data_IF_413180911795
#
_entry.id   IF_413180911795
#
_cell.length_a   1.000
_cell.length_b   1.000
_cell.length_c   1.000
_cell.angle_alpha   90.00
_cell.angle_beta   90.00
_cell.angle_gamma   90.00
#
_symmetry.space_group_name_H-M   'P 1'
#
loop_
_entity.id
_entity.type
_entity.pdbx_description
1 polymer ?
#
# COMPACT_ATOMS: atom_id res chain seq x y z
N UNK A 1 -48.51 -2.51 -6.43
CA UNK A 1 -47.38 -2.86 -6.82
C UNK A 1 -46.45 -1.84 -6.03
N UNK A 2 -47.12 -0.61 -5.08
CA UNK A 2 -45.81 -0.10 -4.38
C UNK A 2 -45.45 -0.47 -3.24
N UNK A 3 -46.05 -1.32 -2.30
CA UNK A 3 -45.75 -2.39 -1.59
C UNK A 3 -44.37 -3.35 -1.37
N UNK A 4 -43.77 -3.96 -2.14
CA UNK A 4 -43.15 -4.59 -2.92
C UNK A 4 -41.48 -3.49 -3.16
N UNK A 5 -42.20 -2.35 -3.51
CA UNK A 5 -40.83 -1.65 -3.60
C UNK A 5 -40.02 -1.33 -2.64
N UNK A 6 -40.55 -0.82 -1.44
CA UNK A 6 -40.45 -0.31 0.56
C UNK A 6 -39.78 -1.62 0.96
N UNK A 7 -40.25 -2.36 0.81
CA UNK A 7 -39.36 -3.19 1.36
C UNK A 7 -38.14 -3.90 0.74
N UNK A 8 -38.12 -3.63 -0.33
CA UNK A 8 -36.62 -4.10 -1.58
C UNK A 8 -35.90 -2.89 -0.85
N UNK A 9 -36.22 -1.95 -1.07
CA UNK A 9 -34.80 -0.93 -0.63
C UNK A 9 -35.06 -0.85 0.95
N UNK A 10 -35.83 -1.32 1.86
CA UNK A 10 -35.57 -1.49 3.31
C UNK A 10 -34.12 -2.72 3.19
N UNK A 11 -34.32 -3.49 2.61
CA UNK A 11 -33.44 -5.01 2.39
C UNK A 11 -32.33 -4.73 1.95
N UNK A 12 -31.79 -3.59 1.12
CA UNK A 12 -30.86 -3.15 0.27
C UNK A 12 -29.80 -2.20 1.21
N UNK A 13 -30.71 -1.26 2.30
CA UNK A 13 -30.40 -0.58 3.14
C UNK A 13 -29.85 -1.33 4.44
N UNK A 14 -29.93 -2.51 4.57
CA UNK A 14 -29.50 -3.53 5.49
C UNK A 14 -28.15 -4.00 4.91
N UNK A 15 -28.01 -4.39 3.96
CA UNK A 15 -26.63 -5.11 3.39
C UNK A 15 -25.57 -4.30 3.16
N UNK A 16 -26.04 -2.74 2.85
CA UNK A 16 -25.01 -1.79 2.61
C UNK A 16 -24.33 -1.58 4.13
N UNK A 17 -24.62 -1.27 5.29
CA UNK A 17 -24.32 -1.09 6.79
C UNK A 17 -23.67 -2.10 7.51
N UNK A 18 -23.78 -3.12 6.91
CA UNK A 18 -22.88 -4.84 7.01
C UNK A 18 -21.69 -4.93 6.44
N UNK A 19 -21.30 -4.29 5.82
CA UNK A 19 -19.99 -4.25 4.98
C UNK A 19 -18.49 -3.51 6.15
N UNK A 20 -19.35 -2.35 6.63
CA UNK A 20 -18.22 -1.85 7.64
C UNK A 20 -17.65 -2.09 8.90
N UNK A 21 -18.30 -2.80 9.38
CA UNK A 21 -18.78 -3.81 10.83
C UNK A 21 -17.77 -4.94 10.79
N UNK A 22 -18.00 -5.53 9.87
CA UNK A 22 -17.24 -7.28 9.19
C UNK A 22 -15.63 -6.53 8.63
N UNK A 23 -15.71 -5.49 7.67
CA UNK A 23 -13.87 -4.65 7.83
C UNK A 23 -13.43 -4.05 9.30
N UNK A 24 -13.65 -3.67 10.04
CA UNK A 24 -13.31 -2.98 11.28
C UNK A 24 -12.78 -4.27 12.41
N UNK A 25 -13.96 -5.67 12.47
CA UNK A 25 -13.85 -6.54 13.27
C UNK A 25 -12.61 -7.41 12.69
N UNK A 26 -12.16 -7.42 11.34
CA UNK A 26 -10.94 -7.87 10.65
C UNK A 26 -9.76 -7.49 10.82
N UNK A 27 -9.79 -5.85 10.74
CA UNK A 27 -8.91 -5.18 11.25
C UNK A 27 -8.67 -5.24 12.78
N UNK A 28 -9.19 -5.40 13.38
CA UNK A 28 -9.19 -5.96 15.22
C UNK A 28 -8.19 -7.12 15.49
N UNK A 29 -8.83 -8.30 14.25
CA UNK A 29 -8.14 -9.29 14.38
C UNK A 29 -6.70 -9.35 13.97
N UNK A 30 -6.57 -9.03 13.00
CA UNK A 30 -5.31 -8.75 12.35
C UNK A 30 -4.49 -7.60 12.19
N UNK A 31 -4.83 -6.70 12.89
CA UNK A 31 -3.91 -5.82 13.20
C UNK A 31 -2.66 -5.92 12.72
N UNK A 32 -1.83 -6.56 13.69
CA UNK A 32 -0.50 -7.18 13.84
C UNK A 32 -0.38 -7.09 12.53
N UNK A 33 -0.73 -8.18 11.42
CA UNK A 33 -0.49 -8.28 10.38
C UNK A 33 -1.12 -6.77 9.61
N UNK A 34 -1.73 -6.52 9.66
CA UNK A 34 -1.28 -5.28 8.44
C UNK A 34 -0.45 -3.99 9.05
N UNK A 35 -0.50 -3.61 9.86
CA UNK A 35 0.46 -2.79 11.06
C UNK A 35 1.69 -3.44 10.30
N UNK A 36 2.35 -4.52 10.11
CA UNK A 36 3.84 -5.53 9.89
C UNK A 36 3.57 -5.34 7.78
N UNK A 37 2.50 -5.02 7.32
CA UNK A 37 2.69 -5.21 6.30
C UNK A 37 2.74 -3.79 5.33
N UNK A 38 2.36 -3.01 6.21
CA UNK A 38 2.32 -1.20 6.17
C UNK A 38 3.70 -0.98 6.46
N UNK A 39 4.33 -1.54 7.56
CA UNK A 39 5.77 -0.93 8.14
C UNK A 39 6.67 -1.39 6.67
N UNK A 40 6.55 -2.75 6.15
CA UNK A 40 6.97 -2.99 5.08
C UNK A 40 7.35 -2.55 3.60
N UNK A 41 5.93 -2.05 3.89
CA UNK A 41 5.56 -1.60 2.72
C UNK A 41 6.57 0.11 2.72
N UNK A 42 6.20 1.03 3.25
CA UNK A 42 6.80 2.07 3.91
C UNK A 42 8.57 1.69 3.53
N UNK A 43 9.28 0.93 4.43
CA UNK A 43 10.61 0.44 4.58
C UNK A 43 11.12 0.55 3.36
N UNK A 44 10.29 -0.17 2.56
CA UNK A 44 10.70 -0.70 0.81
C UNK A 44 10.65 0.18 0.43
N UNK A 45 9.73 1.37 0.49
CA UNK A 45 9.79 2.50 -0.19
C UNK A 45 10.56 3.36 -0.16
N UNK A 46 11.14 4.09 1.27
CA UNK A 46 12.18 4.51 1.90
C UNK A 46 13.64 4.01 1.60
N UNK A 47 13.70 2.53 1.62
CA UNK A 47 15.01 2.07 1.30
C UNK A 47 15.06 2.20 -0.39
N UNK A 48 14.20 1.80 -1.58
CA UNK A 48 13.90 2.32 -2.77
C UNK A 48 14.39 3.98 -3.08
N UNK A 49 13.94 5.17 -2.36
CA UNK A 49 14.16 6.36 -2.74
C UNK A 49 15.59 6.83 -2.33
N UNK A 50 16.10 6.21 -0.91
CA UNK A 50 17.08 6.60 -0.41
C UNK A 50 18.46 6.24 -1.65
N UNK A 51 18.23 5.11 -1.93
CA UNK A 51 18.90 4.66 -2.89
C UNK A 51 19.27 4.98 -3.85
N UNK A 52 18.40 5.74 -5.25
CA UNK A 52 18.33 6.98 -5.97
C UNK A 52 18.95 8.24 -5.22
N UNK A 53 18.37 8.57 -4.17
CA UNK A 53 19.16 9.92 -4.01
C UNK A 53 20.39 10.25 -3.72
N UNK A 54 21.36 8.44 -3.36
CA UNK A 54 22.33 8.71 -2.61
C UNK A 54 23.36 8.18 -4.47
N UNK A 55 22.63 7.96 -5.35
CA UNK A 55 23.08 7.45 -6.18
C UNK A 55 22.20 7.94 -7.79
N UNK A 56 22.59 8.99 -8.00
CA UNK A 56 21.60 9.93 -9.05
C UNK A 56 22.12 9.32 -10.52
N UNK A 57 23.20 8.87 -10.86
CA UNK A 57 24.07 8.32 -11.76
C UNK A 57 23.64 7.33 -12.10
N UNK A 58 22.54 6.41 -11.47
CA UNK A 58 21.91 4.84 -12.12
C UNK A 58 21.65 4.93 -13.03
N UNK A 59 22.42 4.37 -14.56
CA UNK A 59 21.42 4.39 -15.52
C UNK A 59 20.70 3.37 -15.68
N UNK A 60 19.47 3.36 -16.05
CA UNK A 60 18.32 2.37 -16.59
C UNK A 60 19.02 1.10 -17.39
N UNK A 61 19.02 -0.24 -16.77
CA UNK A 61 18.95 -1.38 -17.52
C UNK A 61 20.33 -1.70 -17.54
N UNK A 62 21.46 -1.70 -17.09
CA UNK A 62 22.38 -1.99 -16.72
C UNK A 62 22.61 -2.99 -15.13
N UNK A 63 22.82 -4.10 -14.98
CA UNK A 63 22.94 -4.95 -13.41
C UNK A 63 24.33 -3.98 -13.34
N UNK A 64 23.94 -3.87 -11.88
CA UNK A 64 24.42 -2.75 -10.93
C UNK A 64 24.91 -3.87 -9.12
N UNK A 65 26.10 -3.73 -9.93
CA UNK A 65 26.63 -5.30 -8.49
C UNK A 65 27.16 -4.27 -7.26
N UNK A 66 26.40 -2.68 -7.29
CA UNK A 66 26.63 -2.31 -5.90
C UNK A 66 25.50 -2.61 -5.43
N UNK A 67 24.17 -2.35 -6.20
CA UNK A 67 23.18 -2.31 -5.58
C UNK A 67 22.60 -3.90 -5.16
N UNK A 68 23.13 -4.76 -6.00
CA UNK A 68 23.07 -6.52 -5.37
C UNK A 68 23.24 -6.46 -3.87
N UNK A 69 24.74 -5.64 -3.68
CA UNK A 69 25.48 -5.75 -2.45
C UNK A 69 24.58 -5.03 -1.17
N UNK A 70 23.62 -3.97 -1.86
CA UNK A 70 22.90 -3.07 -0.61
C UNK A 70 21.81 -3.85 -0.54
N UNK A 71 21.36 -4.57 -1.40
CA UNK A 71 19.88 -5.24 -1.49
C UNK A 71 20.07 -6.19 -0.50
N UNK A 72 21.31 -7.42 -0.51
CA UNK A 72 21.23 -8.09 0.56
C UNK A 72 21.77 -7.79 2.09
N UNK A 73 22.73 -6.35 1.71
CA UNK A 73 23.11 -6.47 3.13
C UNK A 73 22.66 -5.34 3.77
N UNK A 74 21.91 -4.30 3.45
CA UNK A 74 21.00 -3.98 4.20
C UNK A 74 19.91 -3.47 3.73
N UNK A 75 19.14 -3.50 2.60
CA UNK A 75 17.65 -3.96 2.25
C UNK A 75 17.25 -4.97 3.40
N UNK A 76 17.68 -6.43 2.53
CA UNK A 76 16.88 -7.76 3.33
C UNK A 76 17.64 -7.75 4.69
N UNK A 77 18.72 -7.58 5.17
CA UNK A 77 19.24 -7.53 6.34
C UNK A 77 18.72 -6.34 7.37
N UNK A 78 18.41 -5.17 6.64
CA UNK A 78 17.92 -4.12 7.60
C UNK A 78 16.29 -4.17 8.11
N UNK A 79 15.57 -5.66 7.42
CA UNK A 79 14.29 -5.90 7.28
C UNK A 79 13.67 -5.28 8.95
N UNK A 80 12.83 -4.60 9.32
CA UNK A 80 12.17 -3.90 10.39
C UNK A 80 11.30 -5.23 10.53
N UNK A 81 10.98 -6.29 9.88
CA UNK A 81 9.15 -7.14 10.44
C UNK A 81 10.19 -8.65 9.74
N UNK A 82 10.02 -9.23 10.68
CA UNK A 82 10.55 -10.69 11.04
C UNK A 82 9.82 -11.53 10.22
N UNK A 83 8.11 -11.79 10.39
CA UNK A 83 7.45 -12.46 10.36
C UNK A 83 7.33 -11.97 8.21
N UNK A 84 7.80 -11.20 7.70
CA UNK A 84 7.98 -11.04 6.34
C UNK A 84 9.15 -11.10 5.60
N UNK A 85 9.65 -12.40 5.30
CA UNK A 85 10.93 -12.30 3.68
C UNK A 85 10.43 -11.10 2.99
N UNK A 86 11.30 -10.09 2.46
CA UNK A 86 11.91 -9.33 1.55
C UNK A 86 11.60 -9.57 0.42
N UNK A 87 12.31 -10.78 0.07
CA UNK A 87 12.07 -11.39 -1.62
C UNK A 87 11.06 -11.79 -1.82
N UNK A 88 10.84 -13.12 -0.93
CA UNK A 88 8.98 -13.11 -0.89
C UNK A 88 7.76 -12.30 -1.21
N UNK A 89 8.01 -11.01 -0.28
CA UNK A 89 7.27 -10.14 -0.69
C UNK A 89 6.93 -9.66 -1.79
N UNK A 90 8.23 -8.95 -2.49
CA UNK A 90 8.79 -8.58 -3.93
C UNK A 90 8.27 -10.21 -4.78
N UNK A 91 8.17 -10.81 -4.95
CA UNK A 91 7.49 -11.76 -5.46
C UNK A 91 9.00 -12.68 -6.16
N UNK A 92 10.11 -12.56 -5.34
CA UNK A 92 11.18 -13.01 -5.72
C UNK A 92 11.41 -14.88 -6.12
N UNK A 93 11.79 -15.31 -6.89
CA UNK A 93 12.28 -16.80 -6.45
C UNK A 93 13.42 -17.11 -5.45
N UNK A 94 13.91 -18.18 -5.12
CA UNK A 94 14.97 -18.49 -4.00
C UNK A 94 16.10 -18.14 -4.66
N UNK A 95 17.17 -17.33 -4.11
CA UNK A 95 18.39 -16.99 -4.58
C UNK A 95 18.20 -15.52 -5.63
N UNK A 96 16.85 -15.07 -6.11
CA UNK A 96 16.88 -14.44 -7.03
C UNK A 96 17.40 -12.85 -6.52
N UNK A 97 17.81 -12.09 -7.36
CA UNK A 97 18.11 -10.50 -6.45
C UNK A 97 17.59 -9.66 -7.64
N UNK A 98 17.09 -8.15 -7.24
CA UNK A 98 16.95 -7.30 -8.41
C UNK A 98 18.65 -7.14 -9.18
N UNK A 99 18.30 -7.00 -10.44
CA UNK A 99 19.37 -6.36 -11.41
C UNK A 99 20.22 -5.18 -11.20
N UNK A 100 18.98 -3.88 -10.72
CA UNK A 100 19.77 -2.63 -10.23
C UNK A 100 18.69 -2.11 -9.77
N UNK A 101 18.90 -1.27 -9.43
CA UNK A 101 18.02 -0.18 -8.57
C UNK A 101 16.66 0.36 -8.93
N UNK A 102 16.48 0.31 -10.46
CA UNK A 102 15.65 0.51 -11.18
C UNK A 102 14.64 -0.36 -10.98
N UNK A 103 14.69 -1.54 -11.62
CA UNK A 103 14.11 -2.80 -11.20
C UNK A 103 13.67 -3.37 -9.68
N UNK A 104 14.22 -3.03 -8.87
CA UNK A 104 13.68 -3.20 -7.70
C UNK A 104 12.74 -1.98 -6.97
N UNK A 105 12.74 -0.61 -7.44
CA UNK A 105 11.98 -0.04 -7.06
C UNK A 105 10.85 0.18 -8.05
N UNK A 106 10.81 -0.07 -9.34
CA UNK A 106 9.72 -0.58 -9.85
C UNK A 106 8.60 -1.98 -9.36
N UNK A 107 9.58 -2.55 -8.79
CA UNK A 107 8.72 -3.98 -8.29
C UNK A 107 8.19 -3.32 -6.67
N UNK A 108 8.63 -2.44 -6.06
CA UNK A 108 8.14 -2.24 -4.28
C UNK A 108 7.62 -1.32 -5.28
N UNK A 109 7.47 -0.35 -5.89
CA UNK A 109 6.46 0.49 -6.10
C UNK A 109 4.66 -0.56 -6.68
N UNK A 110 5.19 -1.52 -7.50
CA UNK A 110 3.92 -2.33 -7.94
C UNK A 110 3.87 -3.23 -6.72
N UNK A 111 4.06 -3.52 -6.15
CA UNK A 111 3.67 -4.17 -5.11
C UNK A 111 3.42 -3.82 -3.61
N UNK A 112 3.62 -2.84 -3.39
CA UNK A 112 3.05 -1.69 -2.84
C UNK A 112 1.32 -1.38 -2.97
N UNK A 113 1.59 -1.06 -3.95
CA UNK A 113 0.14 -0.77 -4.87
C UNK A 113 -0.55 -1.61 -5.18
N UNK A 114 -0.59 -3.13 -5.04
CA UNK A 114 -1.14 -4.57 -5.27
C UNK A 114 -1.42 -4.88 -3.54
N UNK A 115 -0.37 -4.37 -2.37
CA UNK A 115 -0.71 -4.69 -1.32
C UNK A 115 -1.85 -3.52 -0.18
N UNK A 116 -1.72 -2.14 -0.68
CA UNK A 116 -2.21 -1.20 -0.52
C UNK A 116 -4.05 -1.41 -0.83
N UNK A 117 -4.06 -2.19 -2.03
CA UNK A 117 -4.84 -2.06 -2.45
C UNK A 117 -5.97 -3.52 -1.54
N UNK A 118 -4.84 -4.77 -1.77
CA UNK A 118 -5.77 -6.00 -1.11
C UNK A 118 -6.26 -5.40 0.71
N UNK A 119 -5.37 -4.68 1.16
CA UNK A 119 -5.39 -4.08 2.79
C UNK A 119 -7.13 -3.38 2.45
N UNK A 120 -7.41 -2.31 1.36
CA UNK A 120 -8.29 -1.90 1.45
C UNK A 120 -9.56 -2.53 1.12
N UNK A 121 -9.31 -3.46 0.60
CA UNK A 121 -10.67 -4.41 -0.16
C UNK A 121 -11.10 -5.43 0.89
N UNK A 122 -9.64 -5.79 2.13
CA UNK A 122 -9.91 -6.40 3.19
C UNK A 122 -10.35 -6.23 4.59
N UNK A 123 -9.85 -4.88 4.83
CA UNK A 123 -10.07 -4.58 5.74
C UNK A 123 -10.33 -2.67 6.05
N UNK A 124 -10.72 -2.32 4.42
CA UNK A 124 -11.24 -1.14 4.46
C UNK A 124 -9.70 -0.07 4.25
N UNK A 125 -10.26 1.06 4.56
CA UNK A 125 -8.60 1.72 4.50
C UNK A 125 -7.74 2.42 5.25
N UNK A 126 -6.80 2.08 5.20
CA UNK A 126 -5.95 2.23 6.47
C UNK A 126 -5.38 3.15 7.28
N UNK A 127 -5.97 4.45 7.41
CA UNK A 127 -5.87 6.12 8.09
C UNK A 127 -5.15 5.84 8.77
N UNK A 128 -4.52 6.77 9.43
CA UNK A 128 -3.66 7.16 10.29
C UNK A 128 -4.67 6.53 11.88
N UNK A 129 -6.00 6.71 11.96
CA UNK A 129 -7.22 6.90 13.18
C UNK A 129 -7.26 5.45 13.26
N UNK A 130 -7.10 4.65 12.47
CA UNK A 130 -7.77 3.05 12.18
C UNK A 130 -6.09 2.05 12.72
N UNK A 131 -4.98 2.59 11.61
CA UNK A 131 -3.77 1.87 11.71
C UNK A 131 -2.57 2.81 12.57
N UNK A 132 -1.87 2.83 13.67
CA UNK A 132 -0.70 3.60 13.82
C UNK A 132 0.12 2.47 13.36
N UNK A 133 0.63 2.44 12.52
CA UNK A 133 2.08 2.43 12.34
C UNK A 133 3.00 3.41 12.88
N UNK A 134 4.09 2.51 13.45
CA UNK A 134 5.08 3.29 14.10
C UNK A 134 6.67 3.15 13.20
N UNK A 135 6.81 3.39 11.92
CA UNK A 135 8.16 3.29 11.65
C UNK A 135 8.65 4.35 11.90
N UNK A 136 10.48 4.10 12.36
CA UNK A 136 11.19 5.03 12.99
C UNK A 136 11.08 6.04 12.45
N UNK A 137 10.49 7.08 13.53
CA UNK A 137 10.36 8.74 13.10
C UNK A 137 9.26 9.26 12.75
N UNK A 138 7.86 9.04 13.17
CA UNK A 138 6.89 9.81 13.33
C UNK A 138 6.50 10.52 12.24
N UNK A 139 6.78 10.01 10.92
CA UNK A 139 6.10 9.96 10.04
C UNK A 139 4.62 10.02 9.38
N UNK A 140 3.59 10.77 9.51
CA UNK A 140 2.28 9.73 8.96
C UNK A 140 2.28 9.46 7.71
N UNK A 141 2.06 8.13 7.57
CA UNK A 141 2.41 7.33 6.37
C UNK A 141 0.66 7.02 6.33
N UNK A 142 0.82 7.81 4.61
CA UNK A 142 0.26 8.41 3.73
C UNK A 142 0.25 7.28 2.75
N UNK A 143 -0.86 6.93 2.43
CA UNK A 143 -1.34 5.97 1.06
C UNK A 143 -0.87 6.42 -0.29
N UNK A 144 -0.84 7.94 0.01
CA UNK A 144 -0.27 8.63 -1.39
C UNK A 144 1.01 8.90 -1.99
N UNK A 145 2.01 8.33 -0.84
CA UNK A 145 3.44 8.32 -0.86
C UNK A 145 3.37 6.69 -1.83
N UNK A 146 2.65 6.02 -2.02
CA UNK A 146 2.96 4.31 -2.36
C UNK A 146 2.05 5.07 -3.91
N UNK A 147 1.18 5.41 -3.51
CA UNK A 147 0.28 6.29 -5.06
C UNK A 147 1.17 7.25 -5.77
N UNK A 148 1.86 7.72 -5.52
CA UNK A 148 3.26 9.15 -6.12
C UNK A 148 3.69 7.87 -6.58
N UNK A 149 4.08 6.93 -6.42
CA UNK A 149 5.57 6.31 -7.51
C UNK A 149 5.25 4.98 -8.66
N UNK A 150 3.84 4.84 -8.93
CA UNK A 150 3.87 4.22 -10.10
C UNK A 150 1.77 4.69 -9.89
N UNK A 151 1.40 4.25 -11.63
CA UNK A 151 0.26 4.32 -12.16
C UNK A 151 -0.25 2.94 -12.11
N UNK A 152 0.14 1.71 -12.16
CA UNK A 152 -0.37 0.23 -11.72
C UNK A 152 -1.09 0.18 -10.85
N UNK A 153 -2.36 0.58 -11.13
CA UNK A 153 -3.64 -0.11 -10.08
C UNK A 153 -4.41 1.33 -9.40
N UNK A 154 -4.43 2.49 -9.98
CA UNK A 154 -4.85 3.48 -10.21
C UNK A 154 -6.30 3.66 -10.42
N UNK A 155 -6.81 2.64 -11.08
CA UNK A 155 -7.93 2.51 -11.58
C UNK A 155 -8.61 2.02 -10.79
N UNK A 156 -8.30 0.38 -10.05
CA UNK A 156 -8.95 0.14 -9.17
C UNK A 156 -8.71 0.67 -7.62
N UNK A 157 -7.81 1.43 -7.76
CA UNK A 157 -7.59 2.63 -6.41
C UNK A 157 -8.48 3.64 -6.37
N UNK A 158 -9.21 4.03 -7.51
CA UNK A 158 -10.57 5.03 -7.95
C UNK A 158 -11.56 4.39 -7.12
N UNK A 159 -11.75 2.99 -7.14
CA UNK A 159 -13.00 2.45 -6.99
C UNK A 159 -13.01 2.35 -5.81
N UNK A 160 -12.26 1.90 -5.09
CA UNK A 160 -11.81 1.67 -3.87
C UNK A 160 -12.08 2.75 -3.15
N UNK A 161 -11.04 3.67 -3.49
CA UNK A 161 -11.00 5.07 -2.24
C UNK A 161 -12.44 5.73 -1.76
N UNK A 162 -12.64 5.72 -2.66
CA UNK A 162 -14.41 6.68 -2.98
C UNK A 162 -15.33 6.53 -1.88
N UNK A 163 -15.81 4.80 -2.08
CA UNK A 163 -16.64 4.19 -1.01
C UNK A 163 -15.93 4.74 0.72
N UNK A 164 -14.54 4.22 0.75
CA UNK A 164 -13.55 4.52 2.02
C UNK A 164 -14.10 6.03 2.71
N UNK A 165 -14.20 7.00 1.44
CA UNK A 165 -14.29 8.23 1.93
C UNK A 165 -15.93 8.34 2.41
N UNK A 166 -16.82 8.08 1.33
CA UNK A 166 -18.37 8.16 2.22
C UNK A 166 -18.57 7.55 3.60
N UNK A 167 -17.95 6.44 3.86
CA UNK A 167 -18.37 5.84 5.18
C UNK A 167 -17.48 6.25 6.29
N UNK A 168 -16.56 7.50 5.87
CA UNK A 168 -15.74 7.84 7.09
C UNK A 168 -14.12 7.62 7.28
N UNK A 169 -13.73 6.24 6.41
CA UNK A 169 -12.46 5.53 6.93
C UNK A 169 -11.57 6.45 6.40
N UNK A 170 -11.56 7.52 5.50
CA UNK A 170 -10.59 8.28 5.00
C UNK A 170 -11.11 9.89 4.84
N UNK A 171 -10.51 10.59 5.61
CA UNK A 171 -10.19 11.93 5.57
C UNK A 171 -10.32 13.33 3.99
N UNK A 172 -11.43 13.96 3.96
CA UNK A 172 -11.65 14.57 2.36
C UNK A 172 -9.94 14.49 1.91
N UNK A 173 -9.49 15.69 2.90
CA UNK A 173 -7.63 16.26 2.56
C UNK A 173 -7.04 14.97 2.04
N UNK A 174 -7.11 13.59 2.63
CA UNK A 174 -6.23 12.20 2.33
C UNK A 174 -7.00 12.00 0.91
N UNK A 175 -8.05 11.99 0.81
CA UNK A 175 -8.88 11.93 -0.67
C UNK A 175 -8.62 12.81 -1.38
N UNK A 176 -8.36 13.83 -1.37
CA UNK A 176 -7.97 14.95 -2.24
C UNK A 176 -6.42 14.52 -2.70
N UNK A 177 -6.08 14.76 -1.83
CA UNK A 177 -4.67 13.89 -2.01
C UNK A 177 -3.80 13.05 -2.81
N UNK A 178 -4.47 11.87 -2.49
CA UNK A 178 -4.63 11.00 -3.45
C UNK A 178 -4.74 11.16 -5.23
N UNK A 179 -6.20 11.49 -5.38
CA UNK A 179 -7.14 12.28 -6.01
C UNK A 179 -6.11 12.83 -7.03
N UNK A 180 -4.93 13.68 -6.55
CA UNK A 180 -4.13 14.74 -7.44
C UNK A 180 -3.02 14.08 -7.59
N UNK A 181 -2.53 13.25 -6.70
CA UNK A 181 -1.46 12.50 -7.33
C UNK A 181 -1.87 11.65 -8.62
N UNK A 182 -3.16 10.85 -8.63
CA UNK A 182 -3.28 9.85 -9.50
C UNK A 182 -4.09 10.96 -11.19
N UNK A 183 -4.16 12.01 -11.11
CA UNK A 183 -4.64 13.07 -11.73
C UNK A 183 -3.29 13.48 -12.45
N UNK A 184 -2.40 13.55 -11.95
CA UNK A 184 -0.99 14.55 -12.44
C UNK A 184 -0.26 13.71 -13.40
N UNK A 185 -0.85 12.14 -13.57
CA UNK A 185 -0.02 11.45 -14.80
C UNK A 185 -0.91 10.93 -15.95
N UNK A 186 -1.78 11.60 -16.49
CA UNK A 186 -2.51 11.69 -17.84
C UNK A 186 -1.66 12.63 -18.53
#
# INVERSE_FOLDING_TARGET
>A
MIKYIFSAVAFICCIAGFGQPVKDSLLAKDYKQVEDRLTVMHYLDHMATSYYDKHPDVKKGSKDTNFVNYYSGVIVSGNPVVAITIPEYLGYAANEVPLNGTDFFERVAEKNIQSLVSIIEMYGYPSASRVKVNVAAKKNMMASIFVSRTDKGDDKLKKLIKPELKIGNMSENEYDTLKFFMSKRK
#
